data_IF_866506152475
#
_entry.id   IF_866506152475
#
_cell.length_a   1.000
_cell.length_b   1.000
_cell.length_c   1.000
_cell.angle_alpha   90.00
_cell.angle_beta   90.00
_cell.angle_gamma   90.00
#
_symmetry.space_group_name_H-M   'P 1'
#
loop_
_entity.id
_entity.type
_entity.pdbx_description
1 polymer ?
#
# COMPACT_ATOMS: atom_id res chain seq x y z
N UNK A 1 -18.19 19.85 -15.07
CA UNK A 1 -17.04 19.11 -15.77
C UNK A 1 -17.38 17.78 -15.42
N UNK A 2 -17.56 16.33 -15.91
CA UNK A 2 -17.51 15.56 -15.45
C UNK A 2 -16.34 14.98 -15.44
N UNK A 3 -15.70 14.57 -14.43
CA UNK A 3 -14.11 13.61 -14.67
C UNK A 3 -14.90 12.30 -14.96
N UNK A 4 -14.13 12.06 -16.17
CA UNK A 4 -14.12 10.87 -17.17
C UNK A 4 -13.50 9.75 -16.21
N UNK A 5 -14.93 8.78 -15.82
CA UNK A 5 -14.44 7.40 -15.52
C UNK A 5 -13.68 6.10 -14.99
N UNK A 6 -12.81 6.45 -16.95
CA UNK A 6 -11.42 6.20 -17.08
C UNK A 6 -10.73 6.63 -16.77
N UNK A 7 -10.39 7.58 -16.33
CA UNK A 7 -9.17 8.63 -15.62
C UNK A 7 -9.33 8.02 -13.88
N UNK A 8 -10.78 7.93 -13.49
CA UNK A 8 -10.45 7.75 -11.85
C UNK A 8 -10.43 6.26 -11.79
N UNK A 9 -10.46 5.06 -12.74
CA UNK A 9 -9.94 4.06 -12.47
C UNK A 9 -8.52 4.07 -12.81
N UNK A 10 -8.36 4.84 -13.53
CA UNK A 10 -6.28 4.71 -13.49
C UNK A 10 -5.68 5.68 -12.56
N UNK A 11 -6.08 6.27 -11.77
CA UNK A 11 -5.97 6.92 -10.53
C UNK A 11 -5.86 5.44 -9.40
N UNK A 12 -7.16 5.10 -9.43
CA UNK A 12 -6.81 3.87 -8.52
C UNK A 12 -5.85 3.02 -8.66
N UNK A 13 -5.73 2.68 -10.11
CA UNK A 13 -4.25 1.45 -10.45
C UNK A 13 -2.87 2.09 -9.78
N UNK A 14 -3.00 3.84 -10.07
CA UNK A 14 -1.98 4.28 -9.50
C UNK A 14 -1.48 4.09 -8.14
N UNK A 15 -2.80 4.42 -7.29
CA UNK A 15 -3.00 4.28 -5.74
C UNK A 15 -2.14 2.98 -5.49
N UNK A 16 -3.03 1.92 -5.91
CA UNK A 16 -2.75 0.01 -6.25
C UNK A 16 -1.19 0.17 -6.03
N UNK A 17 -0.88 0.47 -7.25
CA UNK A 17 0.62 -0.03 -7.06
C UNK A 17 1.51 0.81 -6.33
N UNK A 18 1.33 1.97 -6.62
CA UNK A 18 2.12 2.61 -5.18
C UNK A 18 2.33 2.30 -3.68
N UNK A 19 1.02 1.37 -3.04
CA UNK A 19 0.66 1.00 -2.03
C UNK A 19 1.26 -0.65 -1.77
N UNK A 20 1.80 -1.43 -2.99
CA UNK A 20 2.08 -2.60 -3.32
C UNK A 20 3.68 -2.06 -3.24
N UNK A 21 4.13 -1.18 -3.48
CA UNK A 21 5.70 -0.90 -3.72
C UNK A 21 6.26 -0.32 -2.28
N UNK A 22 4.85 0.38 -1.59
CA UNK A 22 5.05 0.44 -0.12
C UNK A 22 5.58 -0.30 1.14
N UNK A 23 4.71 -1.55 0.58
CA UNK A 23 3.75 -2.66 1.47
C UNK A 23 5.51 -3.25 1.37
N UNK A 24 5.90 -3.29 -0.17
CA UNK A 24 7.21 -4.68 -0.38
C UNK A 24 8.56 -3.90 0.45
N UNK A 25 8.44 -2.63 0.67
CA UNK A 25 9.63 -1.23 1.27
C UNK A 25 10.04 -2.30 2.94
N UNK A 26 8.53 -1.79 3.21
CA UNK A 26 8.08 -2.36 4.45
C UNK A 26 8.84 -3.72 5.14
N UNK A 27 8.23 -4.68 4.10
CA UNK A 27 8.44 -6.28 4.24
C UNK A 27 10.30 -6.01 4.09
N UNK A 28 11.01 -5.45 2.97
CA UNK A 28 12.77 -5.29 3.58
C UNK A 28 12.87 -4.88 4.84
N UNK A 29 12.15 -3.71 5.07
CA UNK A 29 12.66 -3.25 6.00
C UNK A 29 12.88 -3.79 7.77
N UNK A 30 11.44 -4.80 7.89
CA UNK A 30 11.48 -5.63 8.47
C UNK A 30 12.30 -7.41 8.65
N UNK A 31 12.48 -7.44 7.62
CA UNK A 31 13.57 -8.42 7.25
C UNK A 31 14.83 -8.20 8.10
N UNK A 32 15.16 -7.12 7.41
CA UNK A 32 16.50 -6.22 7.87
C UNK A 32 16.80 -5.73 9.33
N UNK A 33 15.88 -5.54 9.46
CA UNK A 33 15.92 -5.96 11.65
C UNK A 33 15.77 -7.24 12.41
N UNK A 34 15.01 -7.97 11.59
CA UNK A 34 15.20 -9.54 11.69
C UNK A 34 16.96 -9.79 11.38
N UNK A 35 17.22 -9.78 10.57
CA UNK A 35 19.01 -9.78 10.30
C UNK A 35 19.66 -9.25 11.66
N UNK A 36 19.29 -7.77 11.66
CA UNK A 36 20.18 -7.16 13.09
C UNK A 36 20.12 -7.98 14.17
N UNK A 37 19.12 -8.01 14.20
CA UNK A 37 18.77 -9.21 15.73
C UNK A 37 19.57 -10.19 15.99
N UNK A 38 19.36 -10.71 14.84
CA UNK A 38 19.76 -12.31 14.61
C UNK A 38 21.47 -12.37 14.66
N UNK A 39 22.14 -10.67 14.49
CA UNK A 39 23.70 -10.49 14.80
C UNK A 39 23.71 -10.00 16.33
N UNK A 40 23.33 -9.56 16.71
CA UNK A 40 23.19 -8.66 17.91
C UNK A 40 22.81 -10.06 18.86
N UNK A 41 21.76 -11.43 18.55
CA UNK A 41 21.98 -12.81 19.00
C UNK A 41 23.66 -13.03 18.95
N UNK A 42 24.03 -13.77 18.24
CA UNK A 42 24.76 -13.92 17.49
C UNK A 42 26.56 -13.12 18.66
N UNK A 43 25.91 -12.01 18.34
CA UNK A 43 27.19 -11.11 19.37
C UNK A 43 27.62 -11.56 20.56
N UNK A 44 26.33 -11.43 21.15
CA UNK A 44 25.37 -11.76 22.85
C UNK A 44 26.16 -12.95 22.97
N UNK A 45 25.68 -14.26 22.20
CA UNK A 45 26.06 -15.65 22.32
C UNK A 45 27.84 -15.97 21.82
N UNK A 46 28.26 -14.90 20.66
CA UNK A 46 29.69 -15.34 21.54
C UNK A 46 30.54 -14.65 22.41
N UNK A 47 29.85 -13.35 22.72
CA UNK A 47 30.45 -12.93 23.76
C UNK A 47 30.53 -13.77 25.79
N UNK A 48 29.16 -14.32 25.50
CA UNK A 48 28.61 -15.14 26.55
C UNK A 48 29.39 -16.62 26.52
N UNK A 49 30.07 -16.97 25.56
CA UNK A 49 30.75 -18.12 25.22
C UNK A 49 32.29 -17.92 25.35
N UNK A 50 32.62 -16.87 25.50
CA UNK A 50 33.96 -16.24 25.28
C UNK A 50 34.33 -15.29 26.02
N UNK A 51 33.69 -15.52 27.35
CA UNK A 51 33.92 -14.67 28.57
C UNK A 51 34.99 -14.08 29.10
N UNK A 52 36.43 -14.66 28.43
CA UNK A 52 37.78 -14.25 28.53
C UNK A 52 37.74 -13.11 27.62
N UNK A 53 37.81 -13.18 26.59
CA UNK A 53 38.02 -12.40 25.50
C UNK A 53 37.32 -11.09 25.67
N UNK A 54 36.18 -10.70 26.46
CA UNK A 54 35.48 -9.41 27.11
C UNK A 54 36.61 -9.12 27.88
N UNK A 55 37.30 -9.47 28.83
CA UNK A 55 38.29 -8.80 29.28
C UNK A 55 39.28 -8.37 28.73
N UNK A 56 40.02 -9.23 27.42
CA UNK A 56 41.12 -8.85 26.68
C UNK A 56 40.20 -7.68 25.46
N UNK A 57 39.30 -7.64 25.25
CA UNK A 57 38.43 -6.33 24.37
C UNK A 57 37.47 -5.22 25.15
N UNK A 58 37.37 -4.84 26.16
CA UNK A 58 35.97 -4.85 26.56
C UNK A 58 35.59 -3.38 25.74
N UNK A 59 36.45 -2.68 25.43
CA UNK A 59 36.31 -1.00 24.61
C UNK A 59 35.63 -1.01 23.18
N UNK A 60 36.18 -2.56 22.28
CA UNK A 60 35.60 -2.56 21.29
C UNK A 60 34.32 -3.48 20.57
N UNK A 61 33.89 -4.66 21.83
CA UNK A 61 33.06 -4.61 22.03
C UNK A 61 31.62 -3.80 22.51
N UNK A 62 32.15 -2.87 23.44
CA UNK A 62 31.18 -1.70 23.82
C UNK A 62 31.00 -1.14 22.81
N UNK A 63 31.56 -0.78 22.07
CA UNK A 63 31.59 0.34 20.69
C UNK A 63 30.46 -0.65 19.48
N UNK A 64 30.87 -1.80 19.30
CA UNK A 64 30.14 -2.85 18.44
C UNK A 64 28.63 -2.84 19.05
N UNK A 65 28.39 -3.64 20.41
CA UNK A 65 26.87 -3.04 20.90
C UNK A 65 26.14 -2.08 20.89
N UNK A 66 27.16 -0.63 21.39
CA UNK A 66 26.62 0.56 21.28
C UNK A 66 26.10 1.13 19.82
N UNK A 67 26.70 0.62 18.72
CA UNK A 67 26.91 0.92 17.75
C UNK A 67 25.40 0.05 17.13
N UNK A 68 25.48 -1.28 17.03
CA UNK A 68 23.90 -1.95 16.80
C UNK A 68 22.63 -1.78 17.61
N UNK A 69 22.59 -0.87 18.98
CA UNK A 69 21.85 -0.83 19.25
C UNK A 69 21.25 0.80 18.67
N UNK A 70 22.20 1.69 18.19
CA UNK A 70 21.61 2.64 17.52
C UNK A 70 21.49 2.26 15.90
N UNK A 71 22.06 1.38 15.71
CA UNK A 71 21.42 0.79 14.15
C UNK A 71 19.92 0.57 14.36
N UNK A 72 19.59 -0.22 15.30
CA UNK A 72 18.24 -0.87 15.23
C UNK A 72 17.65 -0.01 15.97
N UNK A 73 17.94 1.60 16.88
CA UNK A 73 16.74 2.19 16.81
C UNK A 73 16.38 3.00 16.22
N UNK A 74 17.60 3.62 14.81
CA UNK A 74 17.32 4.19 13.44
C UNK A 74 16.03 3.57 12.79
N UNK A 75 16.42 1.88 12.64
CA UNK A 75 15.66 1.37 12.17
C UNK A 75 14.29 0.87 12.56
N UNK A 76 14.07 1.07 13.72
CA UNK A 76 12.83 1.24 14.23
C UNK A 76 11.99 2.12 13.74
N UNK A 77 12.35 3.87 14.34
CA UNK A 77 12.05 4.96 13.37
C UNK A 77 11.53 4.80 12.22
N UNK A 78 12.55 4.32 11.58
CA UNK A 78 12.42 4.29 9.85
C UNK A 78 11.08 3.32 9.36
N UNK A 79 10.96 1.73 10.34
CA UNK A 79 9.79 1.25 10.72
C UNK A 79 8.52 1.83 10.38
N UNK A 80 8.23 2.51 11.95
CA UNK A 80 7.42 3.42 11.80
C UNK A 80 7.02 4.17 11.18
N UNK A 81 7.91 5.18 10.67
CA UNK A 81 7.90 5.78 9.78
C UNK A 81 7.01 5.36 8.14
N UNK A 82 7.82 4.25 7.96
CA UNK A 82 6.83 3.55 6.64
C UNK A 82 5.95 3.24 6.79
N UNK A 83 6.04 2.83 8.05
CA UNK A 83 3.86 1.83 8.62
C UNK A 83 3.32 3.37 8.17
N UNK A 84 3.42 4.32 8.93
CA UNK A 84 2.33 5.55 8.84
C UNK A 84 2.36 6.10 7.51
N UNK A 85 3.01 6.22 6.20
CA UNK A 85 3.25 5.81 4.98
C UNK A 85 1.97 4.91 4.19
N UNK A 86 2.68 3.73 4.47
CA UNK A 86 1.56 2.60 4.20
C UNK A 86 0.04 2.78 4.63
N UNK A 87 0.15 2.98 5.66
CA UNK A 87 -1.56 3.54 6.30
C UNK A 87 -2.00 4.70 5.58
N UNK A 88 -1.56 5.74 5.53
CA UNK A 88 -1.89 7.16 4.47
C UNK A 88 -1.84 6.70 3.25
N UNK A 89 -1.41 5.69 2.72
CA UNK A 89 -1.86 5.06 1.02
C UNK A 89 -2.74 4.76 1.04
N UNK A 90 -3.15 3.70 1.52
CA UNK A 90 -4.59 2.62 2.05
C UNK A 90 -5.68 3.07 2.26
N UNK A 91 -5.60 4.82 3.17
CA UNK A 91 -6.80 5.23 3.24
C UNK A 91 -6.73 6.15 1.96
N UNK A 92 -6.20 6.52 0.97
CA UNK A 92 -5.97 7.07 -0.09
C UNK A 92 -6.82 6.16 -1.43
N UNK A 93 -5.89 4.91 -1.04
CA UNK A 93 -6.37 3.63 -2.11
C UNK A 93 -8.02 3.39 -1.93
N UNK A 94 -8.54 3.39 -0.66
CA UNK A 94 -9.67 3.28 -0.10
C UNK A 94 -10.75 4.53 -0.90
N UNK A 95 -10.41 5.90 -0.43
CA UNK A 95 -11.41 6.76 -0.64
C UNK A 95 -11.28 6.89 -2.37
N UNK A 96 -10.00 6.91 -3.18
CA UNK A 96 -10.20 6.54 -4.78
C UNK A 96 -11.32 5.41 -5.24
N UNK A 97 -11.32 4.53 -4.56
CA UNK A 97 -12.37 3.11 -4.70
C UNK A 97 -13.58 3.78 -4.43
N UNK A 98 -14.20 4.52 -3.47
CA UNK A 98 -15.33 4.90 -3.02
C UNK A 98 -15.54 5.82 -4.73
N UNK A 99 -15.09 6.81 -4.89
CA UNK A 99 -15.17 7.65 -5.83
C UNK A 99 -15.36 6.78 -7.10
N UNK A 100 -14.81 5.37 -7.70
CA UNK A 100 -15.09 4.89 -8.65
C UNK A 100 -16.13 3.81 -8.33
N UNK A 101 -16.18 3.56 -7.54
CA UNK A 101 -17.64 2.93 -7.25
C UNK A 101 -18.77 3.77 -7.39
N UNK A 102 -18.83 5.11 -6.94
CA UNK A 102 -20.28 6.30 -6.96
C UNK A 102 -20.31 6.32 -8.08
N UNK A 103 -18.93 6.80 -8.98
CA UNK A 103 -18.89 7.03 -10.44
C UNK A 103 -19.36 6.20 -11.61
N UNK A 104 -19.05 4.48 -11.26
CA UNK A 104 -19.68 3.70 -11.78
C UNK A 104 -21.16 3.53 -11.27
N UNK A 105 -21.66 3.79 -10.22
CA UNK A 105 -23.12 3.79 -10.10
C UNK A 105 -24.11 4.42 -11.02
N UNK A 106 -23.52 5.73 -10.85
CA UNK A 106 -23.86 6.77 -12.01
C UNK A 106 -23.65 6.81 -13.21
N UNK A 107 -22.67 6.23 -13.99
CA UNK A 107 -22.87 5.58 -14.93
C UNK A 107 -24.10 4.56 -15.45
N UNK A 108 -23.77 3.67 -14.70
CA UNK A 108 -24.95 2.40 -14.45
C UNK A 108 -26.41 2.70 -14.92
N UNK A 109 -26.50 3.91 -14.06
CA UNK A 109 -28.11 4.55 -13.84
C UNK A 109 -28.64 5.56 -15.20
N UNK A 110 -27.15 5.89 -15.63
CA UNK A 110 -27.73 6.87 -16.68
C UNK A 110 -27.45 5.86 -18.15
N UNK A 111 -26.74 5.37 -17.94
CA UNK A 111 -27.09 3.94 -19.03
C UNK A 111 -28.30 2.91 -18.93
N UNK A 112 -28.66 2.64 -17.77
CA UNK A 112 -30.19 2.25 -17.79
C UNK A 112 -31.32 3.42 -17.97
N UNK A 113 -31.44 4.37 -17.62
CA UNK A 113 -32.30 5.32 -18.28
C UNK A 113 -32.57 5.84 -19.85
N UNK A 114 -31.18 5.51 -19.93
CA UNK A 114 -30.86 5.85 -21.46
C UNK A 114 -31.37 4.54 -22.29
N UNK A 115 -31.02 3.52 -22.10
CA UNK A 115 -31.82 1.94 -22.59
C UNK A 115 -33.18 2.17 -22.29
N UNK A 116 -33.41 2.56 -21.03
CA UNK A 116 -35.31 2.84 -20.93
C UNK A 116 -35.97 3.97 -21.99
N UNK A 117 -35.09 5.21 -22.42
CA UNK A 117 -35.86 5.85 -23.27
C UNK A 117 -35.54 5.47 -24.69
N UNK A 118 -34.25 4.74 -24.86
CA UNK A 118 -34.44 3.72 -26.44
C UNK A 118 -35.69 2.83 -26.53
N UNK A 119 -36.01 2.12 -25.67
CA UNK A 119 -36.88 1.33 -25.65
C UNK A 119 -38.31 2.02 -25.77
N UNK A 120 -38.89 3.01 -24.87
CA UNK A 120 -39.76 4.15 -25.29
C UNK A 120 -40.10 4.81 -26.60
N UNK A 121 -39.01 5.07 -26.90
CA UNK A 121 -38.83 5.91 -28.10
C UNK A 121 -39.35 4.81 -29.33
N UNK A 122 -38.78 3.40 -29.54
CA UNK A 122 -39.02 2.56 -30.40
C UNK A 122 -40.65 2.14 -29.80
N UNK A 123 -41.66 1.99 -28.89
CA UNK A 123 -42.67 1.79 -28.61
C UNK A 123 -43.51 2.90 -28.86
N UNK A 124 -43.09 3.38 -28.86
CA UNK A 124 -43.85 5.26 -29.41
C UNK A 124 -43.88 5.74 -30.73
N UNK A 125 -42.88 5.40 -31.46
CA UNK A 125 -42.80 5.68 -32.97
C UNK A 125 -44.46 4.47 -33.49
N UNK A 126 -45.00 5.19 -34.11
CA UNK A 126 -46.33 4.57 -34.31
C UNK A 126 -45.67 3.84 -35.68
N UNK A 127 -46.15 2.23 -35.67
CA UNK A 127 -45.97 1.76 -36.76
C UNK A 127 -47.03 2.64 -37.70
N UNK A 128 -45.88 2.64 -38.93
CA UNK A 128 -46.72 2.90 -40.41
C UNK A 128 -46.69 1.65 -40.96
N UNK A 129 -48.54 1.79 -40.63
CA UNK A 129 -49.48 0.45 -41.11
C UNK A 129 -49.71 0.71 -42.49
N UNK A 130 -48.74 1.06 -43.49
CA UNK A 130 -48.85 1.90 -44.77
C UNK A 130 -48.51 1.16 -45.24
N UNK A 131 -48.86 0.13 -45.85
CA UNK A 131 -48.57 -0.55 -46.96
C UNK A 131 -49.51 -2.09 -46.93
N UNK A 132 -50.50 -2.58 -47.78
CA UNK A 132 -50.64 -2.27 -49.20
C UNK A 132 -51.94 -1.34 -49.51
#
# INVERSE_FOLDING_TARGET
MAMNWKNQRRILAVHEQLHRIEVGRLSQLERRARELKEEETRIVECLDGNRNLITLFPEVVLQRLKANIRQQQELRKEVDRQTNVTLEQAKRVKQAERLVADAQMERDRAMELEALREVIEHCTTPRDFSAP
#
